data_IF_156055826752
#
_entry.id   IF_156055826752
#
_cell.length_a   1.000
_cell.length_b   1.000
_cell.length_c   1.000
_cell.angle_alpha   90.00
_cell.angle_beta   90.00
_cell.angle_gamma   90.00
#
_symmetry.space_group_name_H-M   'P 1'
#
loop_
_entity.id
_entity.type
_entity.pdbx_description
1 polymer ?
#
# COMPACT_ATOMS: atom_id res chain seq x y z
N UNK A 1 20.97 -8.84 28.27
CA UNK A 1 20.68 -8.27 26.88
C UNK A 1 20.67 -9.36 25.59
N UNK A 2 19.54 -9.22 25.22
CA UNK A 2 19.02 -10.27 23.90
C UNK A 2 20.22 -10.22 22.97
N UNK A 3 21.04 -11.23 22.63
CA UNK A 3 21.74 -11.51 21.81
C UNK A 3 20.92 -11.74 20.24
N UNK A 4 20.24 -10.97 19.53
CA UNK A 4 19.66 -11.40 18.65
C UNK A 4 20.70 -11.10 17.28
N UNK A 5 20.81 -12.69 16.77
CA UNK A 5 21.66 -12.51 15.40
C UNK A 5 20.79 -13.30 14.32
N UNK A 6 21.27 -12.34 12.73
CA UNK A 6 20.68 -13.18 11.35
C UNK A 6 21.61 -13.68 11.05
N UNK A 7 20.85 -14.24 9.96
CA UNK A 7 21.79 -14.72 8.74
C UNK A 7 21.56 -13.56 7.77
N UNK A 8 23.37 -13.19 7.01
CA UNK A 8 23.64 -12.46 6.05
C UNK A 8 23.49 -12.84 4.84
N UNK A 9 23.61 -14.63 4.66
CA UNK A 9 24.03 -15.01 3.53
C UNK A 9 22.43 -15.77 3.09
N UNK A 10 22.25 -15.58 1.76
CA UNK A 10 21.35 -15.91 0.94
C UNK A 10 20.26 -15.13 0.53
N UNK A 11 18.96 -15.62 0.23
CA UNK A 11 18.29 -14.57 -0.50
C UNK A 11 17.42 -13.41 0.84
N UNK A 12 17.18 -12.10 0.56
CA UNK A 12 17.11 -11.41 1.09
C UNK A 12 15.18 -11.39 1.41
N UNK A 13 14.70 -11.51 2.86
CA UNK A 13 13.55 -11.64 3.34
C UNK A 13 13.61 -10.27 4.43
N UNK A 14 12.03 -9.85 4.61
CA UNK A 14 11.88 -8.57 5.01
C UNK A 14 10.68 -7.94 5.40
N UNK A 15 10.41 -6.74 5.76
CA UNK A 15 8.93 -6.20 5.44
C UNK A 15 9.12 -4.89 4.90
N UNK A 16 7.90 -4.61 4.76
CA UNK A 16 7.17 -2.93 4.01
C UNK A 16 7.39 -2.15 5.30
N UNK A 17 7.94 -1.51 5.72
CA UNK A 17 8.05 -0.08 6.81
C UNK A 17 7.14 0.97 5.97
N UNK A 18 7.28 1.40 5.06
CA UNK A 18 6.46 2.48 4.43
C UNK A 18 6.72 2.32 2.58
N UNK A 19 5.70 2.69 1.85
CA UNK A 19 5.61 3.17 0.64
C UNK A 19 5.22 4.42 -0.03
N UNK A 20 5.23 4.60 -1.39
CA UNK A 20 4.44 5.94 -1.70
C UNK A 20 5.00 6.01 -3.45
N UNK A 21 4.79 6.91 -3.51
CA UNK A 21 4.85 7.62 -4.97
C UNK A 21 5.45 8.96 -5.45
N UNK A 22 6.25 8.39 -5.91
CA UNK A 22 7.45 9.93 -5.59
C UNK A 22 7.54 9.96 -7.24
N UNK A 23 7.71 11.81 -7.56
CA UNK A 23 7.96 12.08 -9.05
C UNK A 23 8.90 11.43 -9.61
N UNK A 24 9.19 11.12 -10.76
CA UNK A 24 10.34 10.56 -11.42
C UNK A 24 10.92 9.13 -11.07
N UNK A 25 10.87 8.64 -10.29
CA UNK A 25 10.79 7.31 -9.45
C UNK A 25 9.54 6.44 -9.63
N UNK A 26 8.36 6.72 -9.58
CA UNK A 26 7.14 6.19 -9.61
C UNK A 26 6.47 5.71 -8.40
N UNK A 27 6.26 4.37 -8.03
CA UNK A 27 6.34 3.62 -6.78
C UNK A 27 7.40 3.29 -6.50
N UNK A 28 7.40 3.65 -4.78
CA UNK A 28 8.41 3.30 -4.39
C UNK A 28 8.54 2.72 -2.89
N UNK A 29 9.01 1.90 -2.06
CA UNK A 29 8.93 1.22 -0.86
C UNK A 29 10.45 1.76 -0.14
N UNK A 30 10.06 1.93 1.29
CA UNK A 30 10.99 1.60 2.41
C UNK A 30 10.77 -0.14 3.04
N UNK A 31 11.82 -0.93 2.89
CA UNK A 31 12.15 -2.19 3.22
C UNK A 31 13.02 -2.38 4.17
N UNK A 32 12.32 -2.73 5.25
CA UNK A 32 13.48 -3.34 6.42
C UNK A 32 14.00 -4.80 5.99
N UNK A 33 15.14 -4.81 6.00
CA UNK A 33 15.87 -6.70 5.18
C UNK A 33 15.83 -6.99 6.84
N UNK A 34 15.35 -8.34 7.42
CA UNK A 34 15.69 -8.73 8.37
C UNK A 34 16.53 -10.03 8.10
N UNK A 35 16.82 -10.68 7.13
CA UNK A 35 17.21 -11.55 6.47
C UNK A 35 18.24 -11.96 5.14
N UNK A 36 18.86 -12.14 4.99
CA UNK A 36 19.88 -12.45 3.66
C UNK A 36 20.66 -11.22 3.39
N UNK A 37 21.18 -10.76 2.19
CA UNK A 37 21.15 -9.04 1.93
C UNK A 37 20.72 -9.16 0.42
N UNK A 38 20.07 -7.88 0.23
CA UNK A 38 19.09 -7.62 -0.83
C UNK A 38 20.42 -6.58 -1.61
N UNK A 39 20.25 -6.98 -2.63
CA UNK A 39 21.01 -6.73 -4.24
C UNK A 39 20.01 -5.53 -5.16
N UNK A 40 20.52 -4.64 -6.02
CA UNK A 40 20.09 -3.86 -6.95
C UNK A 40 20.18 -4.76 -7.93
N UNK A 41 18.63 -5.02 -8.36
CA UNK A 41 18.32 -6.27 -9.49
C UNK A 41 17.76 -7.14 -9.22
N UNK A 42 17.94 -7.74 -7.71
CA UNK A 42 17.07 -8.80 -7.84
C UNK A 42 15.85 -8.99 -7.76
N UNK A 43 15.29 -9.63 -8.11
CA UNK A 43 13.91 -10.24 -8.39
C UNK A 43 12.85 -10.03 -6.68
N UNK A 44 12.07 -9.12 -6.52
CA UNK A 44 11.22 -9.31 -4.87
C UNK A 44 9.51 -9.58 -5.80
N UNK A 45 9.40 -10.55 -4.48
CA UNK A 45 7.72 -10.77 -4.22
C UNK A 45 7.42 -9.82 -3.01
N UNK A 46 6.84 -9.07 -3.19
CA UNK A 46 6.19 -8.23 -2.36
C UNK A 46 3.93 -8.22 -2.66
N UNK A 47 4.26 -8.89 -1.53
CA UNK A 47 2.39 -9.26 -1.30
C UNK A 47 2.00 -10.04 -2.98
N UNK A 48 1.51 -9.52 -3.55
CA UNK A 48 0.76 -10.35 -5.21
C UNK A 48 1.91 -9.64 -6.52
N UNK A 49 2.58 -8.42 -5.79
CA UNK A 49 3.68 -7.75 -6.89
C UNK A 49 4.86 -8.43 -7.26
N UNK A 50 5.49 -9.25 -8.24
CA UNK A 50 6.52 -9.32 -8.90
C UNK A 50 7.36 -8.78 -9.56
N UNK A 51 8.51 -8.05 -8.78
CA UNK A 51 9.34 -7.21 -9.54
C UNK A 51 10.81 -7.34 -9.40
N UNK A 52 11.27 -6.39 -10.38
CA UNK A 52 13.23 -6.38 -10.02
C UNK A 52 13.17 -4.89 -9.64
N UNK A 53 13.98 -4.90 -8.83
CA UNK A 53 14.32 -4.02 -8.49
C UNK A 53 15.29 -2.65 -9.10
N UNK A 54 14.77 -1.53 -9.51
CA UNK A 54 15.86 -0.77 -10.05
C UNK A 54 16.71 0.35 -9.47
N UNK A 55 16.54 0.42 -8.20
CA UNK A 55 18.06 1.07 -7.48
C UNK A 55 17.18 0.89 -5.94
N UNK A 56 18.20 0.90 -5.29
CA UNK A 56 18.54 0.87 -3.70
C UNK A 56 19.27 2.24 -3.64
N UNK A 57 18.07 2.60 -2.13
CA UNK A 57 18.90 3.93 -1.62
C UNK A 57 18.87 3.89 -0.04
N UNK A 58 19.83 4.28 0.73
CA UNK A 58 19.98 3.69 2.32
C UNK A 58 19.12 5.35 2.75
N UNK A 59 19.19 5.24 4.14
CA UNK A 59 18.66 6.34 4.68
C UNK A 59 18.69 7.44 4.52
N UNK A 60 19.99 8.46 4.14
CA UNK A 60 20.15 9.26 3.71
C UNK A 60 20.23 9.47 2.50
N UNK A 61 19.43 8.77 1.38
CA UNK A 61 19.26 9.14 -0.20
C UNK A 61 20.34 8.71 -0.83
N UNK A 62 21.44 8.07 -0.59
CA UNK A 62 22.52 7.69 -1.24
C UNK A 62 22.05 6.36 -2.37
N UNK A 63 22.89 6.33 -3.32
CA UNK A 63 22.15 4.86 -4.15
C UNK A 63 23.25 3.95 -3.41
N UNK A 64 22.89 2.41 -3.17
CA UNK A 64 23.38 1.48 -3.08
C UNK A 64 23.19 0.39 -3.61
N UNK A 65 24.29 -0.43 -3.64
CA UNK A 65 24.20 -1.87 -4.44
C UNK A 65 23.82 -3.48 -3.57
N UNK A 66 23.71 -2.71 -2.56
CA UNK A 66 23.63 -3.60 -1.51
C UNK A 66 23.16 -2.99 -0.10
N UNK A 67 22.26 -3.89 0.58
CA UNK A 67 21.85 -3.84 1.71
C UNK A 67 21.49 -5.19 2.67
N UNK A 68 22.31 -4.58 3.58
CA UNK A 68 22.49 -6.48 4.77
C UNK A 68 21.31 -6.35 5.84
N UNK A 69 21.14 -7.30 6.55
CA UNK A 69 20.08 -6.72 7.78
C UNK A 69 19.97 -6.02 8.67
N UNK A 70 18.83 -5.90 9.20
CA UNK A 70 18.93 -4.75 9.69
C UNK A 70 18.72 -3.55 9.54
N UNK A 71 18.80 -2.88 8.17
CA UNK A 71 18.80 -1.70 7.46
C UNK A 71 17.54 -1.68 6.39
N UNK A 72 17.19 -0.37 7.37
CA UNK A 72 16.23 0.46 6.22
C UNK A 72 16.86 0.35 4.84
N UNK A 73 16.09 0.65 3.93
CA UNK A 73 16.11 0.70 2.46
C UNK A 73 15.33 0.44 1.44
N UNK A 74 15.53 1.89 1.02
CA UNK A 74 14.22 2.59 -0.09
C UNK A 74 14.54 1.42 -1.42
N UNK A 75 13.53 1.10 -2.17
CA UNK A 75 13.67 0.57 -3.26
C UNK A 75 12.90 1.47 -4.37
N UNK A 76 12.80 1.32 -5.70
CA UNK A 76 12.19 1.53 -6.93
C UNK A 76 12.30 0.64 -8.22
N UNK A 77 10.74 0.71 -9.27
CA UNK A 77 10.82 -0.51 -9.69
C UNK A 77 9.51 -0.77 -9.19
N UNK A 78 8.93 -0.56 -8.37
CA UNK A 78 7.53 -1.35 -8.20
C UNK A 78 6.32 -0.62 -8.79
N UNK A 79 5.46 -2.03 -9.23
CA UNK A 79 4.11 -0.81 -10.08
C UNK A 79 3.42 -0.06 -9.39
N UNK A 80 2.89 -0.68 -8.23
CA UNK A 80 2.21 0.16 -7.33
C UNK A 80 3.40 -0.10 -5.83
N UNK A 81 2.17 1.16 -4.74
CA UNK A 81 2.95 1.32 -3.63
C UNK A 81 2.25 -0.23 -3.22
N UNK A 82 3.31 -0.76 -1.84
CA UNK A 82 2.36 -2.21 -1.57
C UNK A 82 1.64 -1.26 -0.06
N UNK A 83 1.38 -2.37 0.61
CA UNK A 83 0.50 -1.87 1.69
C UNK A 83 1.87 -1.92 3.00
N UNK A 84 1.77 -1.00 3.91
CA UNK A 84 3.45 -1.44 5.14
C UNK A 84 2.64 -2.58 5.72
N UNK A 85 3.71 -3.21 6.59
CA UNK A 85 3.66 -4.64 7.14
C UNK A 85 3.54 -5.62 6.12
N UNK A 86 3.52 -5.73 5.16
CA UNK A 86 3.64 -6.64 3.75
C UNK A 86 5.24 -7.01 3.73
N UNK A 87 4.97 -8.77 3.20
CA UNK A 87 6.25 -9.21 3.91
C UNK A 87 7.02 -9.55 2.06
N UNK A 88 8.28 -8.90 1.78
CA UNK A 88 8.73 -9.43 0.76
C UNK A 88 9.93 -10.44 0.91
N UNK A 89 10.25 -11.09 0.07
CA UNK A 89 11.19 -12.13 -0.24
C UNK A 89 11.50 -11.95 -1.66
N UNK A 90 13.23 -12.19 -2.07
CA UNK A 90 13.50 -12.03 -3.34
C UNK A 90 13.68 -13.62 -3.79
N UNK A 91 13.71 -13.71 -4.82
CA UNK A 91 13.10 -15.37 -5.44
C UNK A 91 14.44 -15.05 -6.34
N UNK A 92 14.39 -16.46 -6.56
CA UNK A 92 15.78 -16.84 -7.70
C UNK A 92 14.81 -17.47 -8.96
N UNK A 93 13.80 -18.16 -8.59
CA UNK A 93 13.04 -18.48 -10.12
C UNK A 93 12.18 -17.75 -10.34
N UNK A 94 12.15 -17.16 -11.08
CA UNK A 94 11.11 -15.84 -11.42
C UNK A 94 9.54 -16.90 -12.30
N UNK A 95 9.93 -17.77 -12.87
CA UNK A 95 8.52 -18.48 -13.11
C UNK A 95 8.04 -19.00 -12.13
N UNK A 96 8.36 -19.36 -10.75
CA UNK A 96 7.71 -19.72 -9.78
C UNK A 96 7.48 -18.71 -9.17
N UNK A 97 7.86 -17.46 -9.15
CA UNK A 97 7.48 -16.35 -8.22
C UNK A 97 6.69 -15.51 -9.06
N UNK A 98 6.18 -15.41 -10.54
CA UNK A 98 5.19 -15.03 -10.98
C UNK A 98 3.89 -16.41 -11.19
N UNK A 99 4.33 -16.89 -11.07
CA UNK A 99 3.15 -17.98 -10.99
C UNK A 99 2.22 -17.87 -9.54
N UNK A 100 3.16 -17.77 -8.43
CA UNK A 100 2.77 -17.32 -7.48
C UNK A 100 2.16 -16.11 -6.95
N UNK A 101 2.72 -14.64 -7.73
CA UNK A 101 1.99 -13.86 -7.72
C UNK A 101 0.38 -13.54 -8.23
N UNK A 102 0.45 -14.11 -9.66
CA UNK A 102 -0.75 -14.28 -10.58
C UNK A 102 -1.98 -14.75 -9.58
N UNK A 103 -1.65 -15.64 -8.93
CA UNK A 103 -2.41 -16.53 -7.79
C UNK A 103 -2.53 -16.25 -6.42
N UNK A 104 -2.04 -15.20 -5.82
CA UNK A 104 -2.66 -14.41 -5.18
C UNK A 104 -3.16 -12.80 -5.43
N UNK A 105 -2.69 -12.28 -6.37
CA UNK A 105 -3.81 -11.32 -7.40
C UNK A 105 -5.25 -11.53 -7.83
N UNK A 106 -5.23 -12.90 -7.60
CA UNK A 106 -6.46 -13.74 -8.30
C UNK A 106 -7.06 -13.31 -6.74
N UNK A 107 -6.74 -13.88 -5.80
CA UNK A 107 -6.89 -14.48 -4.64
C UNK A 107 -7.53 -13.36 -4.02
N UNK A 108 -6.73 -11.84 -4.32
CA UNK A 108 -6.84 -10.60 -3.55
C UNK A 108 -8.18 -9.88 -4.08
N UNK A 109 -8.18 -10.04 -5.42
CA UNK A 109 -9.62 -9.95 -6.32
C UNK A 109 -10.92 -10.33 -5.96
N UNK A 110 -10.53 -11.90 -5.76
CA UNK A 110 -11.96 -12.30 -5.34
C UNK A 110 -12.18 -11.93 -3.87
N UNK A 111 -11.70 -12.16 -2.93
CA UNK A 111 -11.51 -11.34 -1.55
C UNK A 111 -12.20 -9.64 -1.51
N UNK A 112 -11.64 -8.99 -2.16
CA UNK A 112 -12.28 -7.78 -2.65
C UNK A 112 -13.80 -7.39 -3.10
N UNK A 113 -14.14 -8.39 -4.23
CA UNK A 113 -14.75 -8.79 -4.94
C UNK A 113 -16.39 -9.21 -4.02
N UNK A 114 -15.64 -10.32 -3.00
CA UNK A 114 -16.44 -10.91 -1.91
C UNK A 114 -17.14 -9.69 -1.25
N UNK A 115 -16.27 -8.89 -0.59
CA UNK A 115 -16.14 -7.75 0.19
C UNK A 115 -17.10 -6.65 -0.25
N UNK A 116 -17.36 -6.26 -1.57
CA UNK A 116 -17.88 -5.64 -1.95
C UNK A 116 -19.16 -5.91 -2.33
N UNK A 117 -19.41 -7.36 -2.48
CA UNK A 117 -20.85 -7.74 -2.80
C UNK A 117 -22.13 -7.90 -1.67
N UNK A 118 -21.33 -7.87 -0.31
CA UNK A 118 -22.23 -8.27 1.00
C UNK A 118 -22.83 -6.35 1.01
N UNK A 119 -23.36 -6.03 0.13
CA UNK A 119 -24.49 -4.90 0.95
C UNK A 119 -25.94 -5.62 1.05
N UNK A 120 -25.60 -5.89 2.08
CA UNK A 120 -27.15 -6.76 2.48
C UNK A 120 -28.32 -5.87 2.26
N UNK A 121 -29.58 -6.53 2.09
CA UNK A 121 -30.59 -5.67 1.66
C UNK A 121 -30.88 -4.97 3.26
N UNK A 122 -30.81 -5.37 4.36
CA UNK A 122 -30.86 -4.91 5.77
C UNK A 122 -29.93 -3.34 5.26
N UNK A 123 -28.50 -3.53 4.62
CA UNK A 123 -28.02 -1.78 4.81
C UNK A 123 -28.95 -1.43 4.17
N UNK A 124 -29.52 -1.48 2.55
CA UNK A 124 -30.16 -0.51 1.84
C UNK A 124 -32.02 -0.29 2.44
N UNK A 125 -32.36 -0.74 3.73
CA UNK A 125 -33.20 -0.43 4.49
C UNK A 125 -33.04 0.25 5.73
N UNK A 126 -31.88 -0.12 6.15
CA UNK A 126 -31.58 0.45 7.22
C UNK A 126 -30.68 2.41 6.89
N UNK A 127 -30.32 2.74 5.62
CA UNK A 127 -30.02 3.79 4.93
C UNK A 127 -31.24 4.18 4.79
N UNK A 128 -32.40 3.96 4.92
CA UNK A 128 -33.80 4.72 4.48
C UNK A 128 -34.76 5.53 5.52
N UNK A 129 -33.81 5.44 6.80
CA UNK A 129 -34.31 5.93 8.25
C UNK A 129 -33.46 7.02 8.57
N UNK A 130 -32.53 7.44 8.02
CA UNK A 130 -31.07 7.93 8.45
C UNK A 130 -30.62 8.92 7.23
N UNK A 131 -31.58 9.24 6.38
CA UNK A 131 -31.44 10.09 5.36
C UNK A 131 -31.57 11.14 5.70
N UNK A 132 -31.97 11.57 6.79
CA UNK A 132 -31.85 13.11 6.69
C UNK A 132 -31.05 13.73 7.45
N UNK A 133 -29.56 13.68 7.58
CA UNK A 133 -28.70 13.92 7.47
C UNK A 133 -27.56 14.26 6.90
N UNK A 134 -27.08 15.73 6.16
CA UNK A 134 -26.12 15.49 5.48
C UNK A 134 -24.62 14.69 4.97
N UNK A 135 -24.89 14.24 4.25
CA UNK A 135 -23.38 13.45 4.05
C UNK A 135 -22.26 14.30 3.60
N UNK A 136 -20.98 14.58 3.68
CA UNK A 136 -20.12 14.79 3.21
C UNK A 136 -18.65 14.39 2.43
N UNK A 137 -19.00 14.00 1.35
CA UNK A 137 -17.77 12.66 0.50
C UNK A 137 -16.89 13.57 0.46
N UNK A 138 -15.97 12.40 0.73
CA UNK A 138 -13.77 12.92 1.08
C UNK A 138 -13.30 12.01 -0.10
N UNK A 139 -12.61 12.31 -1.03
CA UNK A 139 -10.86 11.61 -1.76
C UNK A 139 -10.14 12.16 -0.84
N UNK A 140 -9.35 11.38 -0.22
CA UNK A 140 -7.98 11.51 0.09
C UNK A 140 -6.65 11.20 -0.63
N UNK A 141 -5.93 12.42 -0.62
CA UNK A 141 -5.25 12.13 -1.23
C UNK A 141 -3.65 12.09 -0.86
N UNK A 142 -2.73 11.47 -0.48
CA UNK A 142 -1.22 11.24 -0.06
C UNK A 142 0.00 10.77 -0.40
N UNK A 143 1.01 11.18 0.31
CA UNK A 143 2.13 10.76 -0.35
C UNK A 143 3.19 9.59 0.08
N UNK A 144 1.97 8.83 1.02
CA UNK A 144 2.59 7.70 1.56
C UNK A 144 1.34 6.83 2.00
N UNK A 145 0.98 5.73 2.28
CA UNK A 145 0.12 4.66 2.56
C UNK A 145 0.50 4.75 3.74
N UNK A 146 0.84 5.04 4.66
CA UNK A 146 0.61 5.69 6.41
C UNK A 146 0.16 6.60 6.75
N UNK A 147 -0.32 7.84 5.82
CA UNK A 147 -0.87 8.94 6.05
C UNK A 147 -2.09 8.93 5.49
N UNK A 148 -1.96 8.22 4.32
CA UNK A 148 -3.38 7.32 3.69
C UNK A 148 -4.93 6.92 4.93
N UNK A 149 -3.77 5.54 5.92
CA UNK A 149 -4.72 5.18 6.37
C UNK A 149 -4.58 5.81 8.17
N UNK A 150 -3.59 6.68 8.22
CA UNK A 150 -4.07 7.67 9.49
C UNK A 150 -5.17 8.17 9.57
N UNK A 151 -5.40 9.35 8.47
CA UNK A 151 -6.24 10.01 7.79
C UNK A 151 -7.50 9.08 8.06
N UNK A 152 -7.88 8.58 7.23
CA UNK A 152 -8.83 7.66 6.99
C UNK A 152 -9.32 7.07 8.27
N UNK A 153 -8.13 6.68 9.54
CA UNK A 153 -8.65 6.34 11.14
C UNK A 153 -9.30 7.53 11.53
N UNK A 154 -8.55 8.67 11.30
CA UNK A 154 -8.75 9.51 12.11
C UNK A 154 -10.22 9.72 11.98
N UNK A 155 -10.76 10.02 10.72
CA UNK A 155 -11.98 10.51 10.02
C UNK A 155 -13.25 9.64 10.47
N UNK A 156 -12.72 8.36 10.47
CA UNK A 156 -13.71 7.18 10.82
C UNK A 156 -14.07 7.16 12.36
N UNK A 157 -13.11 7.51 13.09
CA UNK A 157 -13.14 7.59 14.65
C UNK A 157 -14.17 9.26 14.72
N UNK A 158 -14.27 10.02 13.86
CA UNK A 158 -14.67 11.70 14.37
C UNK A 158 -16.55 11.17 14.61
N UNK A 159 -16.86 11.58 15.61
CA UNK A 159 -18.25 11.87 15.72
C UNK A 159 -19.13 12.74 15.66
N UNK A 160 -19.55 12.98 14.56
CA UNK A 160 -20.29 14.29 14.04
C UNK A 160 -21.65 14.13 14.14
N UNK A 161 -22.68 14.95 14.95
CA UNK A 161 -23.75 14.44 15.58
C UNK A 161 -24.38 15.35 14.23
N UNK A 162 -24.18 16.13 13.64
CA UNK A 162 -25.28 17.10 12.48
C UNK A 162 -24.58 15.97 11.08
N UNK A 163 -24.15 15.76 10.75
CA UNK A 163 -23.31 14.91 9.39
C UNK A 163 -22.78 14.01 9.33
N UNK A 164 -22.79 12.84 8.45
CA UNK A 164 -22.09 11.76 7.68
C UNK A 164 -21.30 11.95 6.98
N UNK A 165 -19.75 11.72 7.57
CA UNK A 165 -18.54 11.86 6.44
C UNK A 165 -18.20 10.58 6.17
N UNK A 166 -18.07 10.53 4.85
CA UNK A 166 -18.15 9.23 3.80
C UNK A 166 -16.93 9.38 3.09
N UNK A 167 -15.65 8.47 3.28
CA UNK A 167 -14.77 8.53 2.24
C UNK A 167 -15.27 7.38 1.12
N UNK A 168 -14.90 8.37 -0.30
CA UNK A 168 -15.43 7.62 -1.68
C UNK A 168 -14.13 6.98 -1.56
N UNK A 169 -12.61 7.95 -1.55
CA UNK A 169 -11.52 7.43 -2.04
C UNK A 169 -10.39 7.66 -1.31
N UNK A 170 -9.55 6.76 -1.05
CA UNK A 170 -8.28 7.06 -0.35
C UNK A 170 -7.35 6.98 -1.42
N UNK A 171 -6.38 7.11 -1.47
CA UNK A 171 -5.25 6.65 -2.02
C UNK A 171 -3.75 7.05 -2.18
N UNK A 172 -3.13 6.74 -2.78
CA UNK A 172 -1.52 7.35 -2.71
C UNK A 172 -1.13 8.14 -4.20
N UNK A 173 -0.36 9.57 -3.73
CA UNK A 173 0.11 10.56 -5.09
C UNK A 173 -0.52 11.15 -5.36
N UNK A 174 -0.24 11.89 -6.47
CA UNK A 174 -0.70 13.13 -6.70
C UNK A 174 -1.86 13.42 -7.31
N UNK A 175 -2.93 14.35 -7.09
CA UNK A 175 -4.35 14.69 -7.60
C UNK A 175 -4.13 14.11 -8.76
N UNK A 176 -5.08 13.16 -9.42
CA UNK A 176 -5.24 13.04 -10.97
C UNK A 176 -6.81 13.62 -11.56
N UNK A 177 -6.57 13.53 -12.74
CA UNK A 177 -8.18 14.33 -13.71
C UNK A 177 -8.70 13.19 -13.33
N UNK A 178 -8.59 12.04 -13.05
CA UNK A 178 -9.94 10.71 -12.47
C UNK A 178 -10.23 11.56 -11.18
N UNK A 179 -9.48 11.60 -10.39
CA UNK A 179 -9.64 11.78 -8.80
C UNK A 179 -10.93 13.34 -8.86
N UNK A 180 -10.51 13.81 -10.04
CA UNK A 180 -11.07 15.25 -9.88
C UNK A 180 -12.61 14.94 -10.46
N UNK A 181 -12.54 14.15 -11.72
CA UNK A 181 -13.94 13.78 -12.55
C UNK A 181 -14.83 12.48 -11.18
N UNK A 182 -14.01 12.03 -10.23
CA UNK A 182 -14.76 11.09 -9.15
C UNK A 182 -15.21 12.15 -8.19
N UNK A 183 -14.40 13.47 -8.32
CA UNK A 183 -14.91 14.35 -6.96
C UNK A 183 -16.17 15.23 -7.45
N UNK A 184 -16.15 15.44 -8.83
CA UNK A 184 -17.58 16.09 -9.36
C UNK A 184 -18.66 15.17 -9.06
N UNK A 185 -18.63 13.50 -10.02
CA UNK A 185 -19.52 12.60 -9.48
C UNK A 185 -20.37 12.49 -8.24
N UNK A 186 -19.25 12.54 -7.59
CA UNK A 186 -19.80 12.16 -6.09
C UNK A 186 -20.20 13.11 -5.29
N UNK A 187 -20.12 14.73 -5.45
CA UNK A 187 -20.15 15.65 -4.89
C UNK A 187 -18.69 15.64 -3.66
N UNK A 188 -17.70 15.18 -3.90
CA UNK A 188 -16.86 15.13 -2.99
C UNK A 188 -15.89 15.86 -3.06
N UNK A 189 -15.00 16.03 -1.69
CA UNK A 189 -14.09 17.02 -1.19
C UNK A 189 -12.55 16.83 -1.54
N UNK A 190 -11.52 16.59 -2.30
CA UNK A 190 -10.68 16.53 -2.15
C UNK A 190 -9.27 17.09 -0.88
N UNK A 191 -9.10 16.39 -0.27
CA UNK A 191 -7.55 16.42 1.31
C UNK A 191 -6.74 16.08 0.35
#
# INVERSE_FOLDING_TARGET
MLELKTNHDGPASGVVLESGVKKGEGAVATLLVQRGTLNSGDFVLIGDQFRKIRSLKNFLGSQIKTSPPSSPVAISGLEYPPNAGQEFMVVKDEKAAKSLSEERASKSRDNRLAKKGVVSLDGIFAGAGDSAKPSVNLIIKTDTNGSAEAIAGAINNLKVEDAKIKIVLDGVGPVSVNDVNLAVASEAVIL
#
